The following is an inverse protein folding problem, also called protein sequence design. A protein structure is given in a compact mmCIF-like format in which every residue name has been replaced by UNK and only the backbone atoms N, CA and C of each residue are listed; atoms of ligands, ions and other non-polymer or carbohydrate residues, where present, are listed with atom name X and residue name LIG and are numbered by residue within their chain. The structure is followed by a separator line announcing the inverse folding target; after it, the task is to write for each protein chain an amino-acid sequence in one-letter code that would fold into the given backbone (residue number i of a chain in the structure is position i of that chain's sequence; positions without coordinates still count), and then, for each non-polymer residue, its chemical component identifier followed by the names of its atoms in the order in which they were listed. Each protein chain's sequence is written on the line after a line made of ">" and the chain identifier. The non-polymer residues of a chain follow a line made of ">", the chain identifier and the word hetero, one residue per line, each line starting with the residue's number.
data_IF_576320340854
#
_entry.id   IF_576320340854
#
_cell.length_a   1.000
_cell.length_b   1.000
_cell.length_c   1.000
_cell.angle_alpha   90.00
_cell.angle_beta   90.00
_cell.angle_gamma   90.00
#
_symmetry.space_group_name_H-M   'P 1'
#
loop_
_entity.id
_entity.type
_entity.pdbx_description
1 polymer ?
#
# COMPACT_ATOMS: atom_id res chain seq x y z
N UNK A 1 14.05 9.02 -31.16
CA UNK A 1 12.85 8.65 -30.39
C UNK A 1 12.88 8.02 -28.85
N UNK A 2 13.96 7.41 -28.57
CA UNK A 2 14.10 6.61 -27.68
C UNK A 2 14.24 7.63 -26.25
N UNK A 3 15.12 8.70 -26.71
CA UNK A 3 15.26 9.59 -25.27
C UNK A 3 14.13 10.23 -25.10
N UNK A 4 12.93 10.77 -25.94
CA UNK A 4 11.68 11.25 -24.84
C UNK A 4 11.47 10.08 -24.54
N UNK A 5 11.06 8.75 -24.69
CA UNK A 5 9.98 7.64 -23.85
C UNK A 5 10.91 7.70 -22.24
N UNK A 6 11.93 7.97 -22.39
CA UNK A 6 13.02 7.27 -21.14
C UNK A 6 12.09 8.61 -20.44
N UNK A 7 12.24 9.41 -20.89
CA UNK A 7 12.19 11.14 -19.60
C UNK A 7 10.45 10.89 -19.32
N UNK A 8 10.10 10.32 -20.07
CA UNK A 8 8.15 10.50 -19.85
C UNK A 8 7.87 9.74 -18.84
N UNK A 9 9.01 8.55 -19.13
CA UNK A 9 8.65 6.64 -18.12
C UNK A 9 9.39 7.03 -16.65
N UNK A 10 10.60 7.21 -16.59
CA UNK A 10 11.23 6.92 -16.08
C UNK A 10 11.41 8.36 -14.54
N UNK A 11 10.70 9.80 -15.20
CA UNK A 11 10.60 10.62 -14.15
C UNK A 11 9.71 10.42 -13.15
N UNK A 12 8.30 10.39 -14.58
CA UNK A 12 6.93 10.13 -13.06
C UNK A 12 7.53 8.34 -11.96
N UNK A 13 8.01 8.14 -12.56
CA UNK A 13 8.54 6.59 -11.80
C UNK A 13 9.26 7.06 -10.79
N UNK A 14 10.43 7.89 -10.65
CA UNK A 14 11.41 8.66 -9.57
C UNK A 14 10.85 9.11 -8.80
N UNK A 15 9.83 9.84 -9.29
CA UNK A 15 9.00 10.95 -8.02
C UNK A 15 8.33 9.86 -7.73
N UNK A 16 7.67 8.88 -7.83
CA UNK A 16 6.60 7.79 -7.46
C UNK A 16 7.64 6.99 -6.53
N UNK A 17 8.65 6.59 -6.66
CA UNK A 17 9.54 6.06 -5.54
C UNK A 17 9.97 6.95 -4.82
N UNK A 18 10.36 8.01 -4.70
CA UNK A 18 10.75 9.27 -3.94
C UNK A 18 9.34 9.14 -2.88
N UNK A 19 8.32 9.41 -3.22
CA UNK A 19 7.02 9.40 -2.64
C UNK A 19 6.62 8.12 -1.98
N UNK A 20 6.82 7.00 -2.44
CA UNK A 20 6.76 5.41 -1.51
C UNK A 20 7.49 5.35 -0.49
N UNK A 21 8.88 5.74 -0.46
CA UNK A 21 9.46 5.73 0.27
C UNK A 21 9.52 7.03 1.88
N UNK A 22 8.61 7.63 1.12
CA UNK A 22 8.50 8.65 2.72
C UNK A 22 7.24 8.61 3.23
N UNK A 23 5.97 7.70 2.66
CA UNK A 23 5.12 6.95 2.59
C UNK A 23 5.33 5.58 4.03
N UNK A 24 6.59 5.04 3.47
CA UNK A 24 7.38 3.78 4.23
C UNK A 24 8.01 4.05 5.59
N UNK A 25 8.17 5.71 5.56
CA UNK A 25 9.06 6.52 6.93
C UNK A 25 7.94 6.18 7.68
N UNK A 26 6.84 6.88 7.38
CA UNK A 26 5.25 7.00 8.11
C UNK A 26 5.30 5.97 8.60
N UNK A 27 4.91 4.92 7.59
CA UNK A 27 4.80 3.30 8.21
C UNK A 27 5.48 2.70 9.40
N UNK A 28 6.65 3.01 9.53
CA UNK A 28 7.41 2.93 10.29
C UNK A 28 7.52 3.20 11.38
N UNK A 29 7.55 4.81 11.46
CA UNK A 29 6.70 5.51 12.90
C UNK A 29 5.46 5.30 13.03
N UNK A 30 4.34 4.86 12.81
CA UNK A 30 3.44 4.54 13.22
C UNK A 30 3.68 3.11 13.39
N UNK A 31 4.14 2.15 13.04
CA UNK A 31 4.85 0.32 13.58
C UNK A 31 4.94 0.58 14.81
N UNK A 32 6.17 1.34 14.98
CA UNK A 32 6.98 1.86 16.19
C UNK A 32 5.84 2.05 17.57
N UNK A 33 5.40 3.19 16.66
CA UNK A 33 4.11 3.71 18.39
C UNK A 33 3.69 2.46 18.83
N UNK A 34 2.85 1.74 17.57
CA UNK A 34 1.81 0.55 18.61
C UNK A 34 2.54 -0.50 19.10
N UNK A 35 3.73 -0.94 18.85
CA UNK A 35 4.45 -1.86 19.50
C UNK A 35 4.93 -0.78 20.85
N UNK A 36 4.80 0.15 20.97
CA UNK A 36 5.27 0.64 22.51
C UNK A 36 4.14 0.67 23.15
N UNK A 37 3.49 1.38 22.51
CA UNK A 37 1.94 2.04 23.14
C UNK A 37 0.92 0.34 23.66
N UNK A 38 0.83 -0.50 22.84
CA UNK A 38 -0.14 -1.67 22.59
C UNK A 38 0.78 -2.94 23.08
N UNK A 39 1.02 -3.04 24.32
CA UNK A 39 1.98 -4.31 25.00
C UNK A 39 0.84 -4.65 25.26
N UNK A 40 -0.04 -4.88 25.30
CA UNK A 40 -1.67 -5.91 25.81
C UNK A 40 -2.67 -6.36 24.95
N UNK A 41 -2.10 -5.80 23.40
CA UNK A 41 -3.04 -6.46 22.05
C UNK A 41 -2.89 -7.65 21.93
N UNK A 42 -3.66 -8.38 21.48
CA UNK A 42 -3.39 -9.38 20.36
C UNK A 42 -2.71 -9.95 19.75
N UNK A 43 -1.64 -10.98 20.48
CA UNK A 43 -0.58 -11.16 19.20
C UNK A 43 -0.81 -11.47 17.54
N UNK A 44 -2.01 -12.04 17.47
CA UNK A 44 -2.59 -11.97 15.83
C UNK A 44 -2.13 -10.55 14.80
N UNK A 45 -2.96 -9.35 15.87
CA UNK A 45 -3.35 -8.11 15.44
C UNK A 45 -1.29 -7.58 15.38
N UNK A 46 -0.38 -7.92 16.33
CA UNK A 46 1.37 -7.84 16.50
C UNK A 46 1.85 -8.45 15.10
N UNK A 47 1.47 -9.74 14.47
CA UNK A 47 2.22 -10.29 14.00
C UNK A 47 1.82 -9.52 12.67
N UNK A 48 0.78 -9.17 12.75
CA UNK A 48 -0.12 -8.99 11.14
C UNK A 48 0.32 -7.34 10.61
N UNK A 49 0.38 -6.52 11.48
CA UNK A 49 1.44 -5.17 11.24
C UNK A 49 2.63 -5.06 11.36
N UNK A 50 3.30 -6.37 12.28
CA UNK A 50 5.01 -6.20 11.93
C UNK A 50 4.67 -7.00 9.89
N UNK A 51 3.84 -7.76 9.81
CA UNK A 51 4.11 -8.47 8.20
C UNK A 51 3.49 -7.55 7.18
N UNK A 52 2.73 -6.54 7.96
CA UNK A 52 2.50 -5.14 7.21
C UNK A 52 4.13 -4.49 6.80
N UNK A 53 4.75 -4.27 7.52
CA UNK A 53 5.54 -3.24 7.47
C UNK A 53 6.66 -3.66 6.84
N UNK A 54 7.11 -5.43 6.77
CA UNK A 54 7.98 -6.39 6.34
C UNK A 54 7.76 -6.11 4.55
N UNK A 55 6.79 -6.20 4.27
CA UNK A 55 6.20 -6.43 3.41
C UNK A 55 6.03 -5.18 2.65
N UNK A 56 5.57 -3.76 3.38
CA UNK A 56 6.38 -2.80 2.82
C UNK A 56 7.93 -2.04 2.51
N UNK A 57 8.75 -2.40 3.44
CA UNK A 57 9.99 -2.69 3.28
C UNK A 57 10.52 -3.31 1.90
N UNK A 58 10.48 -4.94 1.86
CA UNK A 58 10.67 -5.28 0.99
C UNK A 58 10.06 -4.25 -0.22
N UNK A 59 9.02 -4.25 -1.09
CA UNK A 59 8.47 -3.85 -1.67
C UNK A 59 9.07 -2.75 -2.34
N UNK A 60 9.68 -1.50 -1.17
CA UNK A 60 10.85 -0.76 -1.64
C UNK A 60 11.96 -0.77 -1.84
N UNK A 61 12.78 -2.08 -1.15
CA UNK A 61 13.82 -2.21 -1.65
C UNK A 61 14.10 -3.14 -3.46
N UNK A 62 12.89 -3.63 -3.37
CA UNK A 62 12.46 -4.03 -5.02
C UNK A 62 12.69 -3.25 -5.76
N UNK A 63 12.13 -2.12 -5.71
CA UNK A 63 11.37 -1.02 -6.39
C UNK A 63 12.92 0.03 -6.37
N UNK A 64 13.64 0.40 -5.68
CA UNK A 64 15.06 1.32 -5.49
C UNK A 64 16.23 -0.01 -6.25
N UNK A 65 16.34 -1.57 -6.23
CA UNK A 65 16.92 -2.30 -7.23
C UNK A 65 16.33 -2.29 -8.55
N UNK A 66 15.34 -2.08 -9.06
CA UNK A 66 14.50 -1.90 -9.98
C UNK A 66 15.20 -0.30 -10.66
N UNK A 67 14.88 0.34 -10.12
CA UNK A 67 15.45 1.91 -10.62
C UNK A 67 16.99 1.95 -10.87
N UNK A 68 17.31 1.43 -9.74
CA UNK A 68 19.01 1.59 -10.03
C UNK A 68 19.76 0.52 -11.23
N UNK A 69 19.21 -0.65 -11.51
CA UNK A 69 19.50 -1.49 -12.86
C UNK A 69 18.57 -0.47 -13.93
N UNK A 70 17.74 0.41 -14.07
CA UNK A 70 17.27 0.66 -15.14
C UNK A 70 18.48 1.68 -15.66
N UNK A 71 18.59 2.65 -14.60
CA UNK A 71 19.39 3.75 -14.34
C UNK A 71 20.73 3.49 -14.73
N UNK A 72 21.37 2.61 -14.03
CA UNK A 72 23.35 2.75 -14.20
C UNK A 72 23.29 1.50 -14.79
N UNK A 73 22.31 0.07 -14.14
CA UNK A 73 23.18 -1.33 -15.13
C UNK A 73 22.73 -1.05 -17.12
N UNK A 74 21.56 -0.37 -16.99
CA UNK A 74 21.21 -0.26 -18.46
C UNK A 74 21.74 0.99 -19.63
N UNK A 75 22.54 1.53 -18.49
CA UNK A 75 23.01 3.19 -18.90
C UNK A 75 24.14 2.82 -20.50
N UNK A 76 23.55 3.07 -21.55
CA UNK A 76 24.43 2.78 -22.90
C UNK A 76 23.81 1.72 -23.45
N UNK A 77 23.23 0.66 -22.89
CA UNK A 77 22.86 -0.21 -24.13
C UNK A 77 21.62 -1.18 -24.27
N UNK A 78 20.97 -1.03 -25.67
CA UNK A 78 19.83 -0.08 -26.00
C UNK A 78 18.95 -1.99 -26.19
N UNK A 79 19.64 -2.71 -26.20
CA UNK A 79 19.52 -4.21 -26.08
C UNK A 79 18.85 -4.80 -24.79
N UNK A 80 19.06 -4.32 -23.38
CA UNK A 80 18.54 -4.68 -22.79
C UNK A 80 17.40 -3.51 -22.09
N UNK A 81 17.67 -2.80 -22.30
CA UNK A 81 16.60 -1.88 -22.11
C UNK A 81 15.15 -2.27 -22.49
N UNK A 82 15.26 -3.23 -23.46
CA UNK A 82 13.56 -4.03 -23.76
C UNK A 82 13.00 -4.85 -23.03
N UNK A 83 13.82 -5.46 -22.01
CA UNK A 83 13.32 -6.47 -21.29
C UNK A 83 13.48 -5.71 -19.28
N UNK A 84 12.44 -5.67 -19.23
CA UNK A 84 12.47 -5.18 -17.42
C UNK A 84 12.88 -6.00 -16.40
N UNK A 85 14.08 -5.52 -15.32
CA UNK A 85 14.44 -6.20 -14.53
C UNK A 85 13.66 -6.63 -13.30
N UNK A 86 14.12 -8.43 -13.46
CA UNK A 86 13.38 -9.45 -12.13
C UNK A 86 13.04 -8.48 -11.10
N UNK A 87 13.53 -7.46 -10.46
CA UNK A 87 13.56 -6.82 -9.58
C UNK A 87 11.85 -6.11 -9.53
N UNK A 88 11.12 -5.66 -10.73
CA UNK A 88 10.24 -5.11 -11.21
C UNK A 88 8.99 -6.30 -10.87
N UNK A 89 9.63 -7.53 -11.76
CA UNK A 89 8.74 -8.75 -11.47
C UNK A 89 8.19 -9.19 -9.76
N UNK A 90 9.31 -9.29 -9.17
CA UNK A 90 9.18 -9.15 -7.71
C UNK A 90 8.59 -7.93 -6.91
N UNK A 91 8.27 -6.90 -7.36
CA UNK A 91 7.67 -5.52 -6.92
C UNK A 91 5.90 -6.14 -7.00
N UNK A 92 5.61 -6.58 -8.13
CA UNK A 92 4.54 -6.73 -8.66
C UNK A 92 4.04 -7.96 -7.90
N UNK A 93 4.96 -8.66 -8.01
CA UNK A 93 3.94 -9.97 -6.83
C UNK A 93 4.20 -9.41 -5.16
N UNK A 94 4.68 -9.17 -4.96
CA UNK A 94 4.84 -8.38 -3.19
C UNK A 94 3.55 -7.40 -3.17
N UNK A 95 3.39 -6.21 -3.97
CA UNK A 95 2.33 -5.08 -3.81
C UNK A 95 1.00 -6.04 -3.92
N UNK A 96 0.73 -7.24 -5.17
CA UNK A 96 -0.48 -7.63 -5.26
C UNK A 96 -0.43 -8.73 -3.79
N UNK A 97 0.36 -9.27 -2.91
CA UNK A 97 0.22 -10.14 -2.03
C UNK A 97 -0.30 -9.56 -1.09
N UNK A 98 0.73 -8.09 -0.59
CA UNK A 98 0.35 -6.85 0.38
C UNK A 98 -1.30 -6.45 0.26
N UNK A 99 -1.68 -6.17 -0.92
CA UNK A 99 -2.75 -5.61 -0.92
C UNK A 99 -4.05 -6.66 -0.91
N UNK A 100 -3.84 -8.19 -1.41
CA UNK A 100 -4.69 -9.16 -0.64
C UNK A 100 -4.68 -9.29 0.90
N UNK A 101 -3.57 -9.74 1.43
CA UNK A 101 -3.61 -9.52 2.73
C UNK A 101 -4.47 -8.30 3.70
N UNK A 102 -3.65 -7.09 2.81
CA UNK A 102 -4.63 -5.87 3.56
C UNK A 102 -6.22 -5.67 3.62
N UNK A 103 -6.60 -6.07 2.27
CA UNK A 103 -7.95 -6.44 1.66
C UNK A 103 -9.01 -7.09 2.72
N UNK A 104 -7.95 -8.63 2.41
CA UNK A 104 -8.50 -9.82 3.48
C UNK A 104 -8.64 -9.34 4.83
N UNK A 105 -7.99 -8.88 5.49
CA UNK A 105 -8.35 -8.42 6.79
C UNK A 105 -9.13 -7.41 7.03
N UNK A 106 -9.37 -6.49 6.23
CA UNK A 106 -10.71 -5.37 6.28
C UNK A 106 -11.87 -5.94 6.09
N UNK A 107 -11.66 -7.01 4.45
CA UNK A 107 -13.07 -7.73 4.80
C UNK A 107 -13.52 -8.31 6.23
N UNK A 108 -12.16 -9.22 6.81
CA UNK A 108 -13.15 -9.93 8.08
C UNK A 108 -13.22 -8.77 9.13
N UNK A 109 -13.05 -7.98 9.51
CA UNK A 109 -13.26 -6.94 10.07
C UNK A 109 -14.99 -6.53 9.73
N UNK A 110 -14.86 -6.48 8.37
CA UNK A 110 -16.43 -6.44 8.36
C UNK A 110 -17.69 -7.30 8.21
N UNK A 111 -17.04 -8.17 7.96
CA UNK A 111 -17.63 -9.60 8.32
C UNK A 111 -17.81 -9.64 9.72
N UNK A 112 -17.16 -9.55 10.63
CA UNK A 112 -17.70 -9.22 11.98
C UNK A 112 -17.82 -8.10 12.71
N UNK A 113 -18.14 -7.38 11.90
CA UNK A 113 -18.85 -5.97 12.48
C UNK A 113 -20.24 -6.14 12.09
N UNK A 114 -20.20 -6.49 10.76
CA UNK A 114 -22.03 -6.25 10.02
C UNK A 114 -23.12 -7.50 10.57
N UNK A 115 -22.27 -8.17 10.63
CA UNK A 115 -22.57 -9.79 10.90
C UNK A 115 -23.70 -10.22 9.99
N UNK A 116 -23.39 -9.50 8.17
CA UNK A 116 -24.25 -9.67 7.14
C UNK A 116 -23.08 -10.41 6.13
N UNK A 117 -23.48 -11.45 6.04
CA UNK A 117 -22.77 -12.46 4.71
C UNK A 117 -22.31 -11.47 3.41
N UNK A 118 -23.50 -11.12 3.16
CA UNK A 118 -24.01 -10.57 1.54
C UNK A 118 -23.02 -9.13 0.99
N UNK A 119 -22.54 -8.19 2.21
CA UNK A 119 -21.78 -7.46 1.98
C UNK A 119 -20.25 -7.73 2.20
N UNK A 120 -19.86 -8.60 2.79
CA UNK A 120 -18.76 -8.95 3.22
C UNK A 120 -17.93 -10.02 1.63
N UNK A 121 -19.59 -10.92 0.75
CA UNK A 121 -18.90 -11.76 0.13
C UNK A 121 -18.53 -10.70 -1.25
N UNK A 122 -19.26 -8.93 -1.03
CA UNK A 122 -19.30 -8.20 -2.43
C UNK A 122 -17.85 -7.84 -2.03
N UNK A 123 -17.42 -7.39 -0.87
CA UNK A 123 -16.40 -6.51 -0.83
C UNK A 123 -14.88 -7.76 -1.35
N UNK A 124 -15.59 -9.03 -1.08
CA UNK A 124 -14.25 -10.12 -1.49
C UNK A 124 -14.19 -10.47 -2.71
N UNK A 125 -15.45 -10.66 -3.69
CA UNK A 125 -15.50 -10.34 -4.61
C UNK A 125 -15.05 -8.78 -5.68
N UNK A 126 -14.65 -7.72 -5.23
CA UNK A 126 -14.49 -7.15 -5.42
C UNK A 126 -12.83 -6.60 -5.52
N UNK A 127 -12.21 -7.65 -4.51
CA UNK A 127 -10.90 -7.72 -4.42
C UNK A 127 -10.42 -9.16 -5.76
N UNK A 128 -11.29 -9.69 -5.72
CA UNK A 128 -10.77 -10.95 -7.03
C UNK A 128 -10.87 -9.94 -8.42
N UNK A 129 -11.57 -8.98 -8.62
CA UNK A 129 -10.82 -8.93 -9.89
C UNK A 129 -9.91 -8.30 -10.48
N UNK A 130 -9.29 -7.06 -8.92
CA UNK A 130 -8.23 -6.91 -10.06
C UNK A 130 -7.08 -7.77 -9.70
N UNK A 131 -6.99 -8.66 -8.53
CA UNK A 131 -5.70 -9.93 -8.46
C UNK A 131 -6.42 -10.85 -9.36
N UNK A 132 -7.17 -11.40 -10.08
CA UNK A 132 -7.50 -12.01 -11.48
C UNK A 132 -6.62 -11.07 -12.45
N UNK A 133 -6.78 -10.22 -12.94
CA UNK A 133 -6.41 -9.59 -14.00
C UNK A 133 -4.48 -9.94 -13.76
N UNK A 134 -4.23 -9.73 -12.16
CA UNK A 134 -2.17 -9.20 -12.59
C UNK A 134 -2.25 -11.15 -12.28
N UNK A 135 -3.06 -12.09 -12.09
CA UNK A 135 -2.54 -13.41 -12.42
C UNK A 135 -2.78 -13.68 -13.47
N UNK A 136 -3.80 -13.16 -14.71
CA UNK A 136 -3.54 -13.43 -16.01
C UNK A 136 -2.44 -12.40 -16.49
N UNK A 137 -1.66 -11.41 -16.14
CA UNK A 137 -0.58 -10.80 -16.61
C UNK A 137 0.49 -11.69 -16.16
N UNK A 138 0.63 -12.19 -15.16
CA UNK A 138 1.54 -13.20 -15.06
C UNK A 138 1.47 -14.43 -16.00
N UNK A 139 0.49 -15.29 -15.73
CA UNK A 139 0.75 -16.08 -16.87
C UNK A 139 0.59 -15.94 -18.46
N UNK A 140 0.68 -14.66 -18.93
CA UNK A 140 0.85 -14.34 -20.32
C UNK A 140 2.17 -13.74 -20.22
N UNK A 141 3.30 -13.78 -18.99
CA UNK A 141 4.30 -13.72 -19.17
C UNK A 141 5.17 -14.44 -19.34
N UNK A 142 4.74 -15.75 -18.72
CA UNK A 142 5.50 -17.31 -18.65
C UNK A 142 5.32 -17.83 -20.13
N UNK A 143 3.79 -17.47 -20.94
CA UNK A 143 3.63 -18.03 -22.09
C UNK A 143 4.10 -17.37 -23.43
N UNK A 144 4.58 -16.27 -23.29
CA UNK A 144 5.43 -15.27 -24.18
C UNK A 144 6.97 -14.90 -23.88
N UNK A 145 7.22 -15.66 -22.71
CA UNK A 145 8.69 -15.23 -22.23
C UNK A 145 9.33 -14.40 -22.21
N UNK A 146 8.94 -13.37 -21.71
CA UNK A 146 9.02 -12.04 -21.29
C UNK A 146 8.29 -11.11 -21.24
N UNK A 147 8.11 -9.68 -20.24
CA UNK A 147 7.66 -8.93 -19.72
C UNK A 147 7.16 -7.47 -20.99
N UNK A 148 8.50 -7.71 -21.72
CA UNK A 148 8.36 -6.75 -22.87
C UNK A 148 7.84 -7.05 -24.39
N UNK A 149 7.27 -8.68 -24.12
CA UNK A 149 6.69 -9.08 -25.18
C UNK A 149 4.91 -9.12 -24.93
N UNK A 150 5.06 -9.51 -24.14
CA UNK A 150 3.58 -9.14 -22.60
C UNK A 150 3.22 -7.93 -23.26
N UNK A 151 3.88 -6.72 -22.90
CA UNK A 151 3.41 -5.54 -23.16
C UNK A 151 3.27 -4.81 -24.27
N UNK A 152 4.16 -5.38 -25.24
CA UNK A 152 3.95 -4.97 -26.61
C UNK A 152 3.12 -5.14 -27.11
N UNK A 153 1.88 -6.46 -26.95
CA UNK A 153 0.74 -6.24 -27.00
C UNK A 153 -0.22 -5.60 -26.77
N UNK A 154 -0.68 -5.09 -27.65
CA UNK A 154 -2.29 -4.23 -27.13
C UNK A 154 -3.08 -4.69 -26.40
N UNK A 155 -3.39 -6.17 -26.27
CA UNK A 155 -4.37 -6.67 -25.22
C UNK A 155 -3.26 -6.61 -23.62
N UNK A 156 -1.80 -6.81 -23.75
CA UNK A 156 -1.14 -6.60 -21.82
C UNK A 156 -1.37 -5.20 -21.51
N UNK A 157 -0.56 -4.48 -22.43
CA UNK A 157 -0.59 -3.26 -22.35
C UNK A 157 -2.37 -2.30 -21.50
N UNK A 158 -3.27 -2.82 -22.19
CA UNK A 158 -4.74 -2.04 -22.23
C UNK A 158 -5.04 -2.74 -20.38
N UNK A 159 -4.70 -4.26 -20.48
CA UNK A 159 -4.53 -5.05 -19.07
C UNK A 159 -3.86 -4.68 -17.55
N UNK A 160 -3.09 -4.37 -18.06
CA UNK A 160 -1.80 -3.75 -17.27
C UNK A 160 -2.76 -2.46 -16.25
N UNK A 161 -2.88 -1.63 -17.68
CA UNK A 161 -3.63 -0.19 -16.88
C UNK A 161 -4.91 -0.54 -16.19
N UNK A 162 -5.48 -1.57 -16.99
CA UNK A 162 -6.93 -1.82 -15.71
C UNK A 162 -7.00 -2.16 -14.42
N UNK A 163 -5.74 -3.13 -14.64
CA UNK A 163 -5.17 -3.50 -13.33
C UNK A 163 -4.90 -2.90 -12.66
N UNK A 164 -3.88 -1.72 -12.72
CA UNK A 164 -3.12 -0.66 -12.34
C UNK A 164 -4.56 0.83 -11.28
N UNK A 165 -5.38 0.63 -12.29
CA UNK A 165 -6.72 1.67 -11.90
C UNK A 165 -7.62 1.00 -10.94
N UNK A 166 -8.08 -0.28 -11.28
CA UNK A 166 -8.96 -1.10 -10.78
C UNK A 166 -8.45 -1.37 -9.01
N UNK A 167 -7.11 -1.62 -8.98
CA UNK A 167 -6.69 -1.85 -7.76
C UNK A 167 -6.88 -0.44 -6.56
N UNK A 168 -6.96 0.80 -7.16
CA UNK A 168 -6.70 1.48 -5.68
C UNK A 168 -8.02 2.12 -5.83
N UNK A 169 -9.49 1.78 -6.49
CA UNK A 169 -10.77 1.79 -6.73
C UNK A 169 -11.18 0.99 -5.56
N UNK A 170 -11.00 -0.68 -5.76
CA UNK A 170 -11.19 -1.41 -4.68
C UNK A 170 -11.10 -1.19 -3.63
N UNK A 171 -10.12 -0.73 -3.07
CA UNK A 171 -9.38 -0.13 -1.84
C UNK A 171 -10.24 0.79 -1.23
N UNK A 172 -10.28 1.87 -2.24
CA UNK A 172 -11.08 3.16 -1.44
C UNK A 172 -12.65 2.62 -1.50
N UNK A 173 -13.24 1.29 -2.56
CA UNK A 173 -14.61 1.15 -1.92
C UNK A 173 -14.83 0.17 -0.80
N UNK A 174 -13.65 -0.51 -0.65
CA UNK A 174 -13.85 -1.31 0.66
C UNK A 174 -13.54 -0.82 1.95
N UNK A 175 -12.74 0.78 2.17
CA UNK A 175 -12.27 1.49 2.65
C UNK A 175 -14.04 2.47 3.22
N UNK A 176 -14.14 2.59 2.08
CA UNK A 176 -16.02 3.38 2.12
C UNK A 176 -17.02 2.58 2.42
N UNK A 177 -16.60 1.33 2.46
CA UNK A 177 -17.93 0.41 3.00
C UNK A 177 -17.66 0.28 4.41
N UNK A 178 -16.77 -0.10 5.24
CA UNK A 178 -15.85 0.30 6.25
C UNK A 178 -16.64 1.05 6.40
N UNK A 179 -16.23 2.48 6.34
CA UNK A 179 -16.92 3.75 6.85
C UNK A 179 -18.20 4.04 7.24
N UNK A 180 -18.77 3.66 5.94
CA UNK A 180 -20.34 3.32 6.20
C UNK A 180 -21.09 2.46 7.29
N UNK A 181 -20.43 1.08 7.09
CA UNK A 181 -20.68 0.07 8.28
C UNK A 181 -20.76 0.78 9.78
N UNK A 182 -19.18 1.49 10.16
CA UNK A 182 -19.19 2.42 11.72
C UNK A 182 -19.73 3.17 11.55
N UNK A 183 -20.51 4.34 10.56
CA UNK A 183 -21.27 4.71 10.78
C UNK A 183 -22.70 4.94 10.79
N UNK A 184 -23.38 3.61 10.36
CA UNK A 184 -24.34 3.34 10.72
C UNK A 184 -24.96 2.51 11.61
N UNK A 185 -23.61 2.17 12.67
CA UNK A 185 -23.58 1.18 13.50
C UNK A 185 -23.80 2.39 14.91
N UNK A 186 -25.26 2.21 15.83
CA UNK A 186 -25.37 2.78 16.62
C UNK A 186 -24.87 2.45 18.34
N UNK A 187 -24.32 0.74 17.83
CA UNK A 187 -23.96 0.83 19.50
C UNK A 187 -22.74 1.02 19.97
N UNK A 188 -22.58 1.80 20.97
CA UNK A 188 -21.28 1.95 21.77
C UNK A 188 -20.03 1.68 22.25
N UNK A 189 -20.46 0.33 22.32
CA UNK A 189 -19.28 -0.52 22.60
C UNK A 189 -18.22 -1.26 21.86
N UNK A 190 -18.84 -1.65 20.91
CA UNK A 190 -18.15 -2.15 19.62
C UNK A 190 -17.88 -0.87 18.55
N UNK A 191 -17.98 -0.08 18.72
CA UNK A 191 -17.97 1.44 17.88
C UNK A 191 -16.87 2.03 19.15
N UNK A 192 -16.92 2.16 20.31
CA UNK A 192 -15.40 2.57 20.90
C UNK A 192 -13.85 2.08 20.31
N UNK A 193 -14.26 0.94 20.44
CA UNK A 193 -12.93 0.00 20.25
C UNK A 193 -12.18 0.21 18.53
N UNK A 194 -13.22 0.53 17.96
CA UNK A 194 -12.43 0.47 16.40
C UNK A 194 -12.55 1.39 16.73
N UNK A 195 -13.08 2.91 17.08
CA UNK A 195 -13.27 4.54 16.53
C UNK A 195 -11.84 4.67 17.32
N UNK A 196 -11.49 3.99 18.65
CA UNK A 196 -10.27 4.32 19.05
C UNK A 196 -8.91 3.83 18.49
N UNK A 197 -8.48 2.99 17.40
CA UNK A 197 -7.65 2.56 16.56
C UNK A 197 -7.73 4.05 15.24
N UNK A 198 -8.98 4.04 14.56
CA UNK A 198 -9.17 4.48 13.34
C UNK A 198 -8.63 5.95 13.89
N UNK A 199 -9.81 6.65 15.25
CA UNK A 199 -9.14 8.37 15.72
C UNK A 199 -8.01 8.13 16.13
N UNK A 200 -7.14 7.03 16.23
CA UNK A 200 -5.81 7.31 16.70
C UNK A 200 -5.23 7.11 15.33
N UNK A 201 -5.18 6.13 14.70
CA UNK A 201 -4.48 6.04 13.12
C UNK A 201 -4.44 7.37 12.34
N UNK A 202 -5.63 8.75 12.50
CA UNK A 202 -6.16 9.58 12.09
C UNK A 202 -5.04 10.85 12.62
N UNK A 203 -5.12 10.51 14.14
CA UNK A 203 -4.37 11.33 15.20
C UNK A 203 -2.66 11.06 15.30
N UNK A 204 -2.07 10.13 14.13
CA UNK A 204 -0.81 9.82 14.64
C UNK A 204 -0.09 10.46 12.67
N UNK A 205 -1.44 10.44 11.90
CA UNK A 205 -1.07 11.01 10.94
C UNK A 205 -1.69 12.62 10.58
N UNK A 206 -2.05 12.59 11.27
CA UNK A 206 -2.23 14.42 11.70
C UNK A 206 -1.56 14.96 13.03
N UNK A 207 -1.74 14.24 13.76
CA UNK A 207 -1.11 14.03 15.15
C UNK A 207 0.40 14.38 15.02
N UNK A 208 1.00 13.82 13.93
CA UNK A 208 2.54 13.97 13.82
C UNK A 208 2.99 15.31 14.06
N UNK A 209 2.13 16.60 13.46
CA UNK A 209 2.42 17.73 12.86
C UNK A 209 2.11 18.78 14.76
N UNK A 210 1.19 18.42 15.36
CA UNK A 210 1.28 18.94 16.95
C UNK A 210 2.04 19.09 18.00
N UNK A 211 2.62 17.65 17.92
CA UNK A 211 3.87 17.19 19.20
C UNK A 211 5.50 17.94 18.84
N UNK A 212 5.67 18.02 17.60
CA UNK A 212 6.76 18.42 17.58
C UNK A 212 6.00 20.46 17.54
N UNK A 213 5.23 20.87 17.32
CA UNK A 213 5.05 22.45 17.80
C UNK A 213 4.89 22.31 19.14
N UNK A 214 4.20 21.33 20.01
CA UNK A 214 4.14 21.55 21.65
C UNK A 214 4.79 21.38 22.52
N UNK A 215 5.81 20.78 21.64
CA UNK A 215 7.30 20.04 22.41
C UNK A 215 8.15 21.51 22.61
N UNK A 216 8.15 22.80 21.64
CA UNK A 216 8.95 23.97 21.89
C UNK A 216 8.02 25.04 22.54
N UNK A 217 6.55 24.70 23.19
CA UNK A 217 5.86 25.53 23.45
C UNK A 217 5.47 25.27 25.01
N UNK A 218 5.96 23.84 25.59
CA UNK A 218 5.96 23.45 26.96
C UNK A 218 7.30 23.52 27.74
N UNK A 219 8.34 24.13 26.87
CA UNK A 219 9.61 24.53 27.81
C UNK A 219 9.51 25.94 27.87
N UNK A 220 8.46 26.66 27.52
CA UNK A 220 8.46 28.09 27.48
C UNK A 220 7.62 28.96 28.56
N UNK A 221 7.22 27.95 29.43
CA UNK A 221 5.45 28.26 30.29
C UNK A 221 6.08 27.76 31.59
N UNK A 222 7.51 27.24 32.22
CA UNK A 222 7.62 27.66 33.53
C UNK A 222 8.49 28.97 34.07
N UNK A 223 7.79 29.53 34.45
CA UNK A 223 7.63 30.42 35.39
C UNK A 223 8.94 31.57 35.90
N UNK A 224 8.95 32.67 36.47
CA UNK A 224 9.07 32.28 38.10
C UNK A 224 7.82 33.50 38.76
N UNK A 225 7.61 32.13 39.95
CA UNK A 225 6.75 33.28 40.56
C UNK A 225 7.31 34.13 41.57
N UNK A 226 6.63 35.31 41.56
CA UNK A 226 7.00 36.24 43.03
C UNK A 226 5.41 36.18 43.87
#
# INVERSE_FOLDING_TARGET
>A
MACSSLYTTLGPFEIGLALSTLLLGIETLQTFYYYRRYKRDSAQMKIFVGFVWICGLLQSIFAWNAMFTMTITFFGNPEHVAEPPVSMLYNIIDSTALTLFVQAFFCLRIYRLSHSKPLAIFCFALILIPTGLYFWLFSMYYTRGGFARSLGSAQGHKVMIAAAALTPVSACAVAGTLCWCLWRMKDPDQFRRTRSVVDRIMLWTVGAWPDVAWGHCSSAAKKPHW
#
